data_IF_150368766059
#
_entry.id   IF_150368766059
#
_cell.length_a   1.000
_cell.length_b   1.000
_cell.length_c   1.000
_cell.angle_alpha   90.00
_cell.angle_beta   90.00
_cell.angle_gamma   90.00
#
_symmetry.space_group_name_H-M   'P 1'
#
loop_
_entity.id
_entity.type
_entity.pdbx_description
1 polymer ?
#
# COMPACT_ATOMS: atom_id res chain seq x y z
N UNK A 1 23.27 -9.25 29.40
CA UNK A 1 23.43 -8.73 27.90
C UNK A 1 21.91 -8.78 27.45
N UNK A 2 21.23 -7.44 27.77
CA UNK A 2 20.17 -7.26 26.66
C UNK A 2 19.55 -6.06 26.57
N UNK A 3 20.36 -5.52 25.31
CA UNK A 3 19.63 -4.35 24.45
C UNK A 3 18.63 -4.69 23.74
N UNK A 4 17.60 -4.09 24.51
CA UNK A 4 16.16 -3.97 23.62
C UNK A 4 16.25 -3.02 22.38
N UNK A 5 16.81 -3.64 21.59
CA UNK A 5 17.14 -2.93 20.13
C UNK A 5 15.48 -2.38 19.70
N UNK A 6 15.37 -1.35 19.91
CA UNK A 6 14.57 -0.97 18.99
C UNK A 6 14.98 -0.83 17.78
N UNK A 7 14.14 -1.52 16.73
CA UNK A 7 14.56 -1.86 15.28
C UNK A 7 15.28 -0.33 14.84
N UNK A 8 15.92 0.31 14.40
CA UNK A 8 16.14 1.37 13.50
C UNK A 8 15.21 1.26 11.97
N UNK A 9 14.86 1.81 12.03
CA UNK A 9 14.01 1.82 10.65
C UNK A 9 14.97 2.33 9.51
N UNK A 10 15.58 1.51 8.95
CA UNK A 10 16.62 1.70 7.79
C UNK A 10 16.01 1.85 6.31
N UNK A 11 14.96 0.88 6.43
CA UNK A 11 13.87 1.53 5.17
C UNK A 11 12.73 2.06 4.99
N UNK A 12 12.64 2.87 3.77
CA UNK A 12 11.86 3.45 3.71
C UNK A 12 10.51 3.40 2.27
N UNK A 13 9.57 2.93 2.65
CA UNK A 13 8.17 3.25 2.02
C UNK A 13 8.41 4.36 1.05
N UNK A 14 7.73 4.54 -0.32
CA UNK A 14 7.68 6.06 -1.05
C UNK A 14 6.44 5.08 -2.11
N UNK A 15 5.55 6.31 -2.14
CA UNK A 15 4.10 5.71 -3.20
C UNK A 15 5.02 6.27 -4.69
N UNK A 16 5.10 5.12 -5.44
CA UNK A 16 5.22 4.88 -6.76
C UNK A 16 3.78 5.05 -7.41
N UNK A 17 2.43 4.63 -7.37
CA UNK A 17 1.64 4.98 -8.67
C UNK A 17 -0.16 4.48 -7.39
N UNK A 18 -0.89 4.86 -8.42
CA UNK A 18 -2.55 4.12 -8.13
C UNK A 18 -3.06 5.54 -6.53
N UNK A 19 -2.02 6.25 -6.02
CA UNK A 19 -2.09 6.92 -4.92
C UNK A 19 -3.21 8.46 -5.28
N UNK A 20 -3.97 8.97 -4.68
CA UNK A 20 -4.75 9.65 -5.07
C UNK A 20 -5.69 9.82 -6.42
N UNK A 21 -6.13 8.81 -6.77
CA UNK A 21 -7.20 8.60 -7.99
C UNK A 21 -8.12 8.32 -7.51
N UNK A 22 -9.27 8.51 -8.84
CA UNK A 22 -10.50 8.51 -8.58
C UNK A 22 -11.22 7.24 -9.36
N UNK A 23 -12.75 6.91 -9.09
CA UNK A 23 -13.49 6.11 -9.48
C UNK A 23 -14.73 6.24 -9.42
N UNK A 24 -15.85 6.02 -10.02
CA UNK A 24 -16.89 6.11 -9.92
C UNK A 24 -17.89 4.37 -9.51
N UNK A 25 -18.89 4.45 -8.35
CA UNK A 25 -19.12 3.15 -7.98
C UNK A 25 -18.97 1.92 -9.19
N UNK A 26 -18.44 0.50 -8.41
CA UNK A 26 -18.30 -0.14 -9.36
C UNK A 26 -17.56 -0.30 -10.41
N UNK A 27 -16.52 0.89 -10.81
CA UNK A 27 -15.66 0.90 -11.75
C UNK A 27 -14.40 0.62 -10.79
N UNK A 28 -13.02 -0.46 -11.92
CA UNK A 28 -11.87 -0.30 -11.63
C UNK A 28 -11.61 0.34 -11.37
N UNK A 29 -10.56 0.91 -10.67
CA UNK A 29 -9.30 2.16 -10.49
C UNK A 29 -9.00 1.92 -11.48
N UNK A 30 -8.19 3.22 -12.39
CA UNK A 30 -7.12 2.86 -13.69
C UNK A 30 -5.76 2.27 -13.09
N UNK A 31 -4.96 2.39 -11.95
CA UNK A 31 -4.08 2.15 -11.74
C UNK A 31 -3.84 1.48 -10.35
N UNK A 32 -3.34 0.00 -9.96
CA UNK A 32 -2.81 -0.71 -8.86
C UNK A 32 -2.30 0.65 -7.76
N UNK A 33 -2.20 -0.16 -6.72
CA UNK A 33 -1.57 0.93 -5.43
C UNK A 33 -0.20 0.23 -6.24
N UNK A 34 0.36 0.97 -5.82
CA UNK A 34 2.24 1.02 -5.76
C UNK A 34 2.96 1.65 -5.34
N UNK A 35 3.76 0.48 -4.45
CA UNK A 35 5.01 1.22 -3.34
C UNK A 35 6.24 1.10 -3.58
N UNK A 36 7.10 1.46 -3.69
CA UNK A 36 8.72 1.12 -3.94
C UNK A 36 9.34 1.18 -2.43
N UNK A 37 10.15 0.03 -1.93
CA UNK A 37 10.89 0.03 -0.64
C UNK A 37 12.51 0.17 -1.22
N UNK A 38 12.71 1.11 -0.42
CA UNK A 38 14.44 1.56 -0.46
C UNK A 38 14.98 1.43 0.74
N UNK A 39 16.32 1.46 0.62
CA UNK A 39 16.89 1.53 1.88
C UNK A 39 17.64 3.19 1.69
N UNK A 40 17.39 3.52 3.04
CA UNK A 40 17.32 5.18 3.59
C UNK A 40 18.69 5.64 3.75
N UNK A 41 19.51 5.09 3.55
CA UNK A 41 21.07 5.17 3.87
C UNK A 41 21.57 5.24 2.26
N UNK A 42 21.35 4.35 1.23
CA UNK A 42 21.82 4.23 0.00
C UNK A 42 20.73 4.32 -0.97
N UNK A 43 19.63 4.71 -0.90
CA UNK A 43 18.55 5.00 -1.86
C UNK A 43 18.50 3.78 -2.68
N UNK A 44 19.16 2.83 -2.49
CA UNK A 44 19.01 1.35 -3.05
C UNK A 44 17.47 0.65 -3.26
N UNK A 45 17.67 0.02 -4.11
CA UNK A 45 16.20 -0.83 -4.11
C UNK A 45 16.35 -2.15 -3.18
N UNK A 46 15.41 -2.12 -2.43
CA UNK A 46 15.05 -3.77 -1.75
C UNK A 46 14.21 -4.45 -2.15
N UNK A 47 14.68 -5.34 -2.71
CA UNK A 47 14.38 -6.29 -3.34
C UNK A 47 13.27 -8.20 -2.64
N UNK A 48 11.82 -8.74 -2.89
CA UNK A 48 12.08 -9.65 -2.03
C UNK A 48 11.46 -9.65 -0.71
N UNK A 49 11.09 -8.21 -0.05
CA UNK A 49 10.65 -7.77 0.80
C UNK A 49 9.47 -7.98 1.13
N UNK A 50 8.13 -8.02 2.37
CA UNK A 50 6.93 -8.22 1.59
C UNK A 50 6.55 -6.74 2.44
N UNK A 51 5.24 -5.96 1.41
CA UNK A 51 4.74 -5.10 1.58
C UNK A 51 3.21 -5.22 1.89
N UNK A 52 3.02 -5.18 2.90
CA UNK A 52 1.54 -5.24 3.69
C UNK A 52 0.14 -3.96 3.54
N UNK A 53 -0.17 -3.84 2.53
CA UNK A 53 -1.39 -2.75 2.32
C UNK A 53 -2.62 -3.06 3.35
N UNK A 54 -2.97 -2.71 3.92
CA UNK A 54 -4.22 -2.71 4.64
C UNK A 54 -5.16 -1.46 4.32
N UNK A 55 -6.44 -1.96 4.03
CA UNK A 55 -7.65 -0.98 4.09
C UNK A 55 -8.32 -1.07 5.45
N UNK A 56 -8.72 0.18 6.04
CA UNK A 56 -9.54 0.33 7.20
C UNK A 56 -10.74 0.36 6.45
N UNK A 57 -11.44 -0.64 6.55
CA UNK A 57 -12.65 -1.30 6.41
C UNK A 57 -14.01 -0.53 6.81
N UNK A 58 -13.72 0.83 7.03
CA UNK A 58 -14.57 1.41 7.32
C UNK A 58 -16.32 1.77 7.01
N UNK A 59 -16.63 1.62 5.27
CA UNK A 59 -17.58 1.94 4.61
C UNK A 59 -17.73 1.25 3.35
N UNK A 60 -17.27 0.17 2.76
CA UNK A 60 -17.53 -0.37 1.79
C UNK A 60 -17.25 0.34 0.72
N UNK A 61 -16.47 1.56 0.51
CA UNK A 61 -15.85 2.14 -0.23
C UNK A 61 -14.87 1.27 -1.33
N UNK A 62 -13.90 0.06 -1.37
CA UNK A 62 -13.37 -0.20 -1.70
C UNK A 62 -13.29 -1.40 -1.86
N UNK A 63 -13.21 -2.45 -2.59
CA UNK A 63 -12.70 -4.11 -2.37
C UNK A 63 -11.62 -4.42 -3.27
N UNK A 64 -10.38 -4.94 -2.57
CA UNK A 64 -9.34 -5.72 -3.60
C UNK A 64 -10.46 -7.13 -4.16
N UNK A 65 -9.54 -7.63 -5.42
CA UNK A 65 -10.42 -8.64 -5.90
C UNK A 65 -10.40 -9.68 -4.84
N UNK A 66 -11.64 -10.41 -4.84
CA UNK A 66 -11.85 -11.71 -3.46
C UNK A 66 -12.20 -10.86 -2.37
N UNK A 67 -12.88 -9.32 -2.03
CA UNK A 67 -13.00 -9.44 -1.04
C UNK A 67 -12.16 -9.09 0.49
N UNK A 68 -10.85 -9.31 0.41
CA UNK A 68 -9.61 -9.18 1.22
C UNK A 68 -9.41 -7.48 2.04
N UNK A 69 -9.53 -7.42 2.91
CA UNK A 69 -9.42 -6.23 3.28
C UNK A 69 -7.46 -5.96 3.63
N UNK A 70 -6.95 -6.70 3.34
CA UNK A 70 -5.07 -6.73 3.23
C UNK A 70 -4.82 -7.62 2.44
N UNK A 71 -3.81 -7.17 2.01
CA UNK A 71 -3.30 -7.70 0.19
C UNK A 71 -1.46 -7.29 0.75
N UNK A 72 -0.93 -8.66 1.13
CA UNK A 72 0.66 -8.65 1.38
C UNK A 72 0.93 -8.88 -0.33
N UNK A 73 2.04 -8.16 -0.95
CA UNK A 73 2.92 -8.55 -2.04
C UNK A 73 4.50 -7.99 -2.05
N UNK A 74 4.94 -8.98 -2.36
CA UNK A 74 6.88 -8.97 -2.54
C UNK A 74 7.34 -8.25 -3.64
N UNK A 75 8.61 -7.13 -3.11
CA UNK A 75 9.00 -6.53 -3.87
C UNK A 75 9.67 -7.15 -4.97
N UNK A 76 9.85 -6.36 -6.21
CA UNK A 76 10.09 -6.41 -7.40
C UNK A 76 12.16 -6.64 -6.99
N UNK A 77 12.81 -6.54 -8.65
CA UNK A 77 14.20 -6.36 -8.25
C UNK A 77 14.55 -4.71 -8.29
N UNK A 78 13.51 -3.87 -8.33
CA UNK A 78 13.73 -2.41 -8.80
C UNK A 78 12.91 -1.95 -7.08
N UNK A 79 12.91 -3.33 -6.62
CA UNK A 79 11.99 -2.57 -4.84
C UNK A 79 10.43 -2.08 -4.63
N UNK A 80 9.99 -2.80 -6.20
CA UNK A 80 8.16 -2.28 -6.33
C UNK A 80 6.99 -3.19 -6.18
N UNK A 81 6.31 -2.70 -5.11
CA UNK A 81 5.31 -3.86 -4.62
C UNK A 81 4.29 -3.55 -5.21
N UNK A 82 3.56 -4.05 -5.79
CA UNK A 82 2.04 -3.70 -6.58
C UNK A 82 1.05 -4.40 -6.25
N UNK A 83 -0.16 -3.91 -5.78
CA UNK A 83 -1.55 -4.85 -4.98
C UNK A 83 -2.22 -5.34 -7.01
N UNK A 84 -3.06 -6.13 -6.50
CA UNK A 84 -4.13 -6.33 -7.81
C UNK A 84 -4.56 -5.08 -8.02
N UNK A 85 -5.56 -5.47 -8.91
CA UNK A 85 -6.63 -4.05 -9.22
C UNK A 85 -7.91 -4.07 -7.84
N UNK A 86 -8.49 -2.68 -7.76
CA UNK A 86 -8.34 -1.96 -7.07
C UNK A 86 -10.27 -2.03 -7.54
N UNK A 87 -11.07 -2.15 -6.91
CA UNK A 87 -12.76 -1.77 -7.25
C UNK A 87 -13.25 -0.65 -6.83
N UNK A 88 -13.80 0.19 -6.93
CA UNK A 88 -14.71 0.69 -6.26
C UNK A 88 -15.94 0.17 -5.69
N UNK A 89 -16.59 0.57 -4.44
CA UNK A 89 -17.39 -0.14 -3.93
C UNK A 89 -18.89 0.97 -3.78
N UNK A 90 -19.61 0.53 -3.38
CA UNK A 90 -21.02 1.19 -3.15
C UNK A 90 -21.16 2.67 -2.62
N UNK A 91 -20.04 2.73 -1.58
CA UNK A 91 -20.11 4.08 -0.52
C UNK A 91 -19.09 5.36 -1.11
N UNK A 92 -19.24 6.51 -1.86
CA UNK A 92 -18.38 7.14 -2.15
C UNK A 92 -17.37 7.98 -0.90
N UNK A 93 -16.25 8.54 -1.02
CA UNK A 93 -15.70 8.84 -0.42
C UNK A 93 -14.20 8.51 -0.57
N UNK A 94 -13.69 8.97 0.48
CA UNK A 94 -11.90 8.95 -0.07
C UNK A 94 -11.78 7.16 1.20
N UNK A 95 -10.89 6.59 0.50
CA UNK A 95 -10.29 5.19 1.63
C UNK A 95 -9.05 5.48 1.49
N UNK A 96 -8.95 5.18 3.04
CA UNK A 96 -7.12 5.07 3.04
C UNK A 96 -6.40 3.92 3.39
N UNK A 97 -5.14 3.68 2.55
CA UNK A 97 -4.47 2.55 2.90
C UNK A 97 -3.39 2.45 3.93
N UNK A 98 -3.17 1.71 5.24
CA UNK A 98 -1.76 1.71 6.00
C UNK A 98 -0.64 0.69 4.78
N UNK A 99 0.18 1.08 4.18
CA UNK A 99 1.06 0.85 4.10
C UNK A 99 2.16 0.46 4.43
N UNK A 100 2.57 -1.22 4.84
CA UNK A 100 3.67 -1.66 5.60
C UNK A 100 4.70 -2.09 5.10
N UNK A 101 6.21 -2.13 5.72
CA UNK A 101 7.00 -3.43 5.40
C UNK A 101 7.95 -3.34 7.04
N UNK A 102 8.45 -4.63 6.88
CA UNK A 102 9.76 -5.01 8.16
C UNK A 102 10.53 -3.75 7.94
N UNK A 103 11.15 -2.90 8.77
CA UNK A 103 12.32 -1.97 9.18
C UNK A 103 11.75 -0.56 8.66
N UNK A 104 10.51 -0.58 8.09
CA UNK A 104 10.13 1.14 7.50
C UNK A 104 9.03 1.49 8.58
N UNK A 105 8.73 2.47 8.47
CA UNK A 105 7.49 3.31 8.76
C UNK A 105 6.49 3.15 7.94
N UNK A 106 5.25 2.94 8.43
CA UNK A 106 4.34 3.00 7.42
C UNK A 106 4.20 4.02 6.83
N UNK A 107 3.14 4.10 5.83
CA UNK A 107 2.97 4.78 5.12
C UNK A 107 1.27 5.08 4.20
N UNK A 108 1.19 5.79 4.82
CA UNK A 108 -0.48 5.81 4.12
C UNK A 108 -0.63 6.07 1.94
N UNK A 109 -1.77 5.55 2.20
CA UNK A 109 -2.29 6.07 0.14
C UNK A 109 -3.68 6.25 0.57
N UNK A 110 -4.31 6.63 -0.27
CA UNK A 110 -5.66 7.39 -0.55
C UNK A 110 -6.08 6.62 -2.32
N UNK A 111 -6.97 6.56 -2.39
CA UNK A 111 -8.36 6.37 -3.27
C UNK A 111 -9.61 7.26 -3.06
N UNK A 112 -10.14 7.32 -4.33
CA UNK A 112 -11.45 8.15 -3.76
C UNK A 112 -12.73 7.57 -4.52
N UNK A 113 -13.67 6.95 -4.39
CA UNK A 113 -15.09 6.86 -5.15
C UNK A 113 -15.93 7.97 -4.81
N UNK A 114 -15.66 8.43 -6.33
CA UNK A 114 -17.11 9.34 -6.96
C UNK A 114 -18.58 8.71 -6.70
N UNK A 115 -18.94 9.86 -6.30
CA UNK A 115 -20.60 9.82 -6.14
C UNK A 115 -21.75 10.37 -7.29
#
# INVERSE_FOLDING_TARGET
MSAKAGSERTLVIQPAGGTGQHAGHHQTFAHPLKARLISRGTADPVAGEPVTFVWDAMSQQVLFEGDEPTVTVRTDAQGYAQTPPLVAGDAAGTATFTVTAEGAYPEQFEVTVDG
#
